data_IF_718428296216
#
_entry.id   IF_718428296216
#
_cell.length_a   1.000
_cell.length_b   1.000
_cell.length_c   1.000
_cell.angle_alpha   90.00
_cell.angle_beta   90.00
_cell.angle_gamma   90.00
#
_symmetry.space_group_name_H-M   'P 1'
#
loop_
_entity.id
_entity.type
_entity.pdbx_description
1 polymer ?
#
# COMPACT_ATOMS: atom_id res chain seq x y z
N UNK A 1 -6.10 6.24 -9.53
CA UNK A 1 -6.60 6.04 -9.90
C UNK A 1 -6.58 4.17 -9.11
N UNK A 2 -7.77 3.55 -9.24
CA UNK A 2 -7.53 1.92 -8.53
C UNK A 2 -7.04 1.13 -9.64
N UNK A 3 -6.09 0.27 -8.96
CA UNK A 3 -5.42 -1.33 -10.01
C UNK A 3 -5.98 -1.96 -9.46
N UNK A 4 -6.20 -2.51 -7.92
CA UNK A 4 -6.64 -3.74 -7.29
C UNK A 4 -7.02 -3.50 -6.00
N UNK A 5 -7.94 -4.26 -5.72
CA UNK A 5 -8.27 -4.15 -4.38
C UNK A 5 -8.22 -5.78 -4.01
N UNK A 6 -7.69 -6.16 -2.74
CA UNK A 6 -7.50 -7.68 -2.74
C UNK A 6 -7.61 -7.78 -1.10
N UNK A 7 -8.94 -8.58 -0.59
CA UNK A 7 -9.35 -9.09 0.78
C UNK A 7 -8.40 -10.10 0.97
N UNK A 8 -7.70 -10.37 1.79
CA UNK A 8 -7.09 -11.41 2.35
C UNK A 8 -7.91 -12.32 3.41
N UNK A 9 -7.44 -13.11 3.56
CA UNK A 9 -8.00 -14.09 4.56
C UNK A 9 -7.99 -13.70 6.40
N UNK A 10 -8.71 -13.56 7.29
CA UNK A 10 -9.22 -12.76 8.28
C UNK A 10 -7.74 -13.69 9.13
N UNK A 11 -7.63 -12.95 9.98
CA UNK A 11 -6.63 -13.29 10.84
C UNK A 11 -7.04 -13.32 12.04
N UNK A 12 -6.79 -14.22 13.48
CA UNK A 12 -7.63 -14.52 14.49
C UNK A 12 -6.04 -14.17 15.15
N UNK A 13 -6.79 -12.78 16.61
CA UNK A 13 -5.91 -12.50 17.57
C UNK A 13 -6.69 -13.27 18.58
N UNK A 14 -6.26 -12.77 19.77
CA UNK A 14 -7.01 -12.98 20.97
C UNK A 14 -8.03 -12.83 21.31
N UNK A 15 -8.42 -11.28 20.92
CA UNK A 15 -10.02 -10.54 21.36
C UNK A 15 -10.28 -9.87 20.17
N UNK A 16 -9.30 -10.30 19.25
CA UNK A 16 -10.50 -9.22 17.72
C UNK A 16 -9.83 -10.31 16.72
N UNK A 17 -10.09 -9.74 15.68
CA UNK A 17 -10.09 -10.61 13.87
C UNK A 17 -9.93 -9.27 13.18
N UNK A 18 -8.41 -9.04 12.67
CA UNK A 18 -8.36 -8.52 11.60
C UNK A 18 -8.83 -8.91 9.96
N UNK A 19 -9.13 -7.60 9.34
CA UNK A 19 -9.32 -7.96 7.67
C UNK A 19 -8.31 -7.25 6.94
N UNK A 20 -7.15 -7.91 6.55
CA UNK A 20 -6.31 -7.12 5.83
C UNK A 20 -6.93 -6.84 4.26
N UNK A 21 -6.75 -5.93 4.22
CA UNK A 21 -7.13 -5.40 2.63
C UNK A 21 -5.66 -4.61 1.71
N UNK A 22 -5.42 -5.20 1.12
CA UNK A 22 -4.09 -4.82 0.13
C UNK A 22 -4.86 -3.86 -1.17
N UNK A 23 -4.38 -2.81 -1.75
CA UNK A 23 -4.90 -1.99 -2.14
C UNK A 23 -3.61 -1.42 -2.95
N UNK A 24 -3.80 -1.10 -4.49
CA UNK A 24 -3.09 -0.81 -5.41
C UNK A 24 -3.73 0.58 -6.00
N UNK A 25 -2.92 1.42 -5.99
CA UNK A 25 -3.39 2.77 -6.61
C UNK A 25 -2.50 3.73 -7.50
N UNK A 26 -2.81 4.18 -8.91
CA UNK A 26 -2.03 5.21 -8.91
C UNK A 26 -2.58 6.57 -9.06
N UNK A 27 -1.37 7.38 -9.14
CA UNK A 27 -1.70 8.75 -8.93
C UNK A 27 -0.18 9.56 -8.85
N UNK A 28 -0.85 10.79 -8.43
CA UNK A 28 0.22 11.91 -8.21
C UNK A 28 0.39 11.26 -6.83
N UNK A 29 1.66 12.02 -5.74
CA UNK A 29 1.85 12.22 -4.93
C UNK A 29 0.66 13.09 -3.72
N UNK A 30 0.38 13.96 -3.95
CA UNK A 30 -0.81 14.61 -3.37
C UNK A 30 -2.16 14.12 -4.00
N UNK A 31 -2.55 13.30 -4.76
CA UNK A 31 -3.86 12.30 -4.59
C UNK A 31 -3.41 11.33 -3.65
N UNK A 32 -2.55 10.73 -3.39
CA UNK A 32 -2.03 9.63 -2.02
C UNK A 32 -2.59 10.16 -0.78
N UNK A 33 -1.87 11.31 -0.98
CA UNK A 33 -2.09 12.53 0.76
C UNK A 33 -3.78 12.76 0.88
N UNK A 34 -4.36 12.85 -0.39
CA UNK A 34 -6.04 12.86 -0.33
C UNK A 34 -6.82 11.53 0.06
N UNK A 35 -6.24 10.60 -0.91
CA UNK A 35 -7.06 8.99 -0.33
C UNK A 35 -6.76 8.79 0.77
N UNK A 36 -5.41 8.88 1.68
CA UNK A 36 -4.98 8.58 3.25
C UNK A 36 -5.75 9.60 3.81
N UNK A 37 -5.95 10.20 3.34
CA UNK A 37 -6.84 11.19 4.92
C UNK A 37 -8.13 11.11 4.41
N UNK A 38 -8.92 10.36 3.44
CA UNK A 38 -10.16 9.97 2.86
C UNK A 38 -10.45 8.73 4.02
N UNK A 39 -9.35 8.01 4.06
CA UNK A 39 -9.65 7.00 4.84
C UNK A 39 -9.40 6.72 6.21
N UNK A 40 -8.83 7.73 6.64
CA UNK A 40 -8.74 8.34 8.26
C UNK A 40 -9.71 9.24 8.51
N UNK A 41 -10.29 9.55 7.74
CA UNK A 41 -11.48 10.31 7.91
C UNK A 41 -13.07 9.69 7.97
N UNK A 42 -12.76 7.96 7.92
CA UNK A 42 -14.00 7.38 7.91
C UNK A 42 -14.36 7.09 8.93
N UNK A 43 -15.84 6.88 9.69
CA UNK A 43 -16.41 6.66 10.72
C UNK A 43 -16.06 4.97 10.88
N UNK A 44 -15.40 4.57 11.11
CA UNK A 44 -14.80 3.58 11.45
C UNK A 44 -13.39 3.13 11.63
N UNK A 45 -13.26 2.07 12.42
CA UNK A 45 -11.57 1.49 12.82
C UNK A 45 -10.92 1.32 11.61
N UNK A 46 -9.99 1.93 11.00
CA UNK A 46 -8.94 1.67 10.07
C UNK A 46 -7.69 1.78 10.43
N UNK A 47 -6.72 0.91 9.86
CA UNK A 47 -5.00 1.14 10.23
C UNK A 47 -4.73 0.73 8.90
N UNK A 48 -3.52 1.43 8.80
CA UNK A 48 -2.51 1.43 7.54
C UNK A 48 -1.24 0.81 8.35
N UNK A 49 -1.14 0.14 6.51
CA UNK A 49 -0.19 -0.40 7.08
C UNK A 49 0.78 -0.95 5.69
N UNK A 50 2.41 -0.80 5.64
CA UNK A 50 3.29 -1.40 4.79
C UNK A 50 2.87 -0.68 3.72
N UNK A 51 3.18 0.54 3.64
CA UNK A 51 3.32 1.26 2.20
C UNK A 51 4.25 1.42 1.72
N UNK A 52 4.37 1.23 0.20
CA UNK A 52 5.27 1.26 -1.16
C UNK A 52 4.86 2.77 -1.79
N UNK A 53 5.72 3.29 -2.56
CA UNK A 53 5.20 4.10 -3.45
C UNK A 53 6.55 4.31 -4.39
N UNK A 54 6.60 4.11 -5.50
CA UNK A 54 7.67 3.81 -6.76
C UNK A 54 6.78 4.35 -7.85
N UNK A 55 7.54 4.31 -9.08
CA UNK A 55 7.43 4.84 -10.83
C UNK A 55 6.61 4.17 -11.11
N UNK A 56 5.14 4.81 -11.91
CA UNK A 56 4.07 3.53 -12.76
C UNK A 56 5.26 2.94 -13.54
N UNK A 57 5.28 1.71 -14.14
CA UNK A 57 6.50 1.17 -15.08
C UNK A 57 7.66 1.21 -15.01
N UNK A 58 8.52 1.40 -13.32
CA UNK A 58 9.55 0.95 -13.45
C UNK A 58 9.81 -0.24 -13.15
N UNK A 59 8.77 -1.41 -12.99
CA UNK A 59 8.57 -2.76 -13.46
C UNK A 59 9.39 -3.36 -14.93
N UNK A 60 10.20 -3.15 -14.73
CA UNK A 60 11.28 -3.82 -16.11
C UNK A 60 12.82 -3.29 -16.32
N UNK A 61 13.23 -3.02 -15.23
CA UNK A 61 14.91 -3.02 -14.85
C UNK A 61 16.06 -3.91 -14.27
N UNK A 62 16.04 -5.08 -15.16
CA UNK A 62 16.38 -6.08 -14.91
C UNK A 62 17.85 -6.45 -13.84
N UNK A 63 16.73 -7.03 -12.82
CA UNK A 63 17.95 -7.79 -11.97
C UNK A 63 18.70 -8.85 -12.91
N UNK A 64 20.00 -8.79 -13.48
CA UNK A 64 21.16 -9.71 -13.69
C UNK A 64 21.85 -8.75 -14.74
N UNK A 65 23.13 -8.99 -14.65
CA UNK A 65 24.62 -8.25 -15.21
C UNK A 65 25.13 -7.44 -15.35
N UNK A 66 26.50 -7.82 -14.46
CA UNK A 66 27.68 -7.68 -14.23
C UNK A 66 28.52 -6.48 -15.06
N UNK A 67 28.29 -5.39 -15.10
CA UNK A 67 28.42 -4.59 -16.17
C UNK A 67 28.90 -3.18 -15.10
N UNK A 68 30.91 -2.57 -15.62
CA UNK A 68 31.54 -1.68 -14.99
C UNK A 68 31.19 -0.76 -16.08
N UNK A 69 31.53 0.06 -15.43
CA UNK A 69 31.81 2.16 -15.73
C UNK A 69 30.76 2.50 -16.86
N UNK A 70 29.97 3.74 -16.49
CA UNK A 70 30.17 5.07 -16.60
C UNK A 70 28.64 5.31 -17.38
N UNK A 71 28.19 6.34 -16.46
CA UNK A 71 26.90 7.15 -16.41
C UNK A 71 25.86 7.24 -16.02
N UNK A 72 25.86 6.64 -14.77
CA UNK A 72 24.33 6.52 -14.39
C UNK A 72 23.68 7.70 -14.44
N UNK A 73 22.12 8.30 -14.92
CA UNK A 73 21.99 9.20 -14.82
C UNK A 73 21.63 10.07 -13.29
N UNK A 74 22.43 11.13 -13.33
CA UNK A 74 22.63 11.38 -12.35
C UNK A 74 21.13 12.12 -11.56
N UNK A 75 20.95 11.40 -10.63
CA UNK A 75 19.43 12.17 -9.92
C UNK A 75 19.55 13.44 -9.65
N UNK A 76 20.09 14.81 -10.24
CA UNK A 76 19.71 15.84 -10.54
C UNK A 76 19.22 15.87 -11.36
N UNK A 77 19.10 15.42 -12.80
CA UNK A 77 18.43 15.29 -14.01
C UNK A 77 17.12 14.94 -14.08
N UNK A 78 16.66 14.16 -13.18
CA UNK A 78 15.24 13.50 -12.82
C UNK A 78 14.22 15.01 -12.15
N UNK A 79 14.72 16.26 -12.26
CA UNK A 79 13.59 17.27 -12.36
C UNK A 79 13.53 18.25 -13.26
N UNK A 80 13.27 17.26 -14.32
CA UNK A 80 12.47 18.13 -14.92
C UNK A 80 10.59 18.17 -15.00
N UNK A 81 10.48 19.28 -14.91
CA UNK A 81 8.91 19.92 -14.42
C UNK A 81 8.66 19.85 -15.37
N UNK A 82 7.77 18.71 -15.90
CA UNK A 82 6.79 18.50 -17.25
C UNK A 82 6.73 17.23 -17.59
N UNK A 83 7.55 15.93 -17.08
CA UNK A 83 7.25 15.00 -16.95
C UNK A 83 6.22 14.09 -15.89
N UNK A 84 5.05 14.21 -15.54
CA UNK A 84 4.34 13.74 -14.44
C UNK A 84 4.41 12.05 -14.48
N UNK A 85 5.74 11.02 -13.73
CA UNK A 85 5.57 10.04 -13.83
C UNK A 85 4.54 9.81 -13.06
N UNK A 86 3.66 8.78 -13.48
CA UNK A 86 2.61 8.53 -13.08
C UNK A 86 3.32 7.49 -11.61
N UNK A 87 2.98 7.69 -10.16
CA UNK A 87 3.15 6.82 -9.12
C UNK A 87 2.24 5.74 -8.85
N UNK A 88 2.84 4.41 -8.39
CA UNK A 88 1.99 3.61 -8.01
C UNK A 88 2.07 3.23 -6.20
N UNK A 89 1.21 3.25 -5.54
CA UNK A 89 1.02 3.18 -4.46
C UNK A 89 0.67 1.53 -4.16
N UNK A 90 1.00 0.97 -3.51
CA UNK A 90 0.50 -0.52 -2.54
C UNK A 90 0.70 -0.03 -1.17
N UNK A 91 -0.76 -0.22 -0.58
CA UNK A 91 -0.39 -0.16 0.81
C UNK A 91 -1.49 -1.43 1.34
N UNK A 92 -1.22 -1.41 2.45
CA UNK A 92 -2.24 -2.37 3.68
C UNK A 92 -3.43 -1.82 4.64
N UNK A 93 -4.85 -1.73 4.13
CA UNK A 93 -5.65 -1.45 4.98
C UNK A 93 -6.18 -2.33 6.23
N UNK A 94 -6.24 -2.50 7.62
CA UNK A 94 -7.30 -2.88 8.18
C UNK A 94 -7.96 -2.90 8.74
N UNK A 95 -9.20 -3.68 8.97
CA UNK A 95 -10.64 -3.63 9.69
C UNK A 95 -10.33 -4.35 10.71
N UNK A 96 -11.41 -4.37 12.19
CA UNK A 96 -11.03 -4.97 13.48
C UNK A 96 -12.98 -5.42 13.34
N UNK A 97 -12.70 -6.65 13.84
CA UNK A 97 -14.20 -6.85 14.83
C UNK A 97 -13.80 -7.85 16.05
N UNK A 98 -14.62 -7.70 17.10
CA UNK A 98 -14.51 -8.56 17.95
C UNK A 98 -14.59 -10.14 18.05
N UNK A 99 -13.88 -10.59 18.21
CA UNK A 99 -14.09 -12.51 18.68
C UNK A 99 -14.81 -13.04 19.37
N UNK A 100 -16.20 -13.34 19.31
CA UNK A 100 -16.74 -14.01 19.95
C UNK A 100 -16.18 -14.75 20.81
N UNK A 101 -16.08 -14.35 22.44
CA UNK A 101 -15.51 -15.81 23.37
C UNK A 101 -16.63 -16.58 23.43
N UNK A 102 -16.37 -17.61 23.20
CA UNK A 102 -16.95 -18.91 23.42
C UNK A 102 -17.36 -19.48 25.16
N UNK A 103 -18.47 -18.86 25.44
CA UNK A 103 -17.96 -18.92 27.06
C UNK A 103 -18.60 -20.60 27.11
N UNK A 104 -17.47 -21.14 27.46
CA UNK A 104 -17.52 -22.92 27.38
C UNK A 104 -18.48 -23.35 28.47
N UNK A 105 -19.75 -23.54 27.96
CA UNK A 105 -21.02 -23.97 28.72
C UNK A 105 -20.30 -24.76 29.76
N UNK A 106 -20.60 -24.40 30.79
CA UNK A 106 -20.39 -25.19 32.57
C UNK A 106 -21.46 -26.22 32.19
N UNK A 107 -20.71 -27.29 32.71
CA UNK A 107 -21.63 -28.73 32.42
C UNK A 107 -21.10 -29.50 34.03
#
# INVERSE_FOLDING_TARGET
>A
TFNAIDLKPEKSAEFYIELPIDIDVTGGYHDFGGFVSGVAGLPRIVTLHDFVIDYAGSAGSKRGGKKKANSGPNASDAVSEGGKGELQMIITAKTYRYKKIEEDGES
#
